data_IF_678435893155
#
_entry.id   IF_678435893155
#
_cell.length_a   1.000
_cell.length_b   1.000
_cell.length_c   1.000
_cell.angle_alpha   90.00
_cell.angle_beta   90.00
_cell.angle_gamma   90.00
#
_symmetry.space_group_name_H-M   'P 1'
#
loop_
_entity.id
_entity.type
_entity.pdbx_description
1 polymer ?
#
# COMPACT_ATOMS: atom_id res chain seq x y z
N UNK A 1 8.39 -17.51 -17.96
CA UNK A 1 6.89 -17.02 -17.21
C UNK A 1 6.37 -15.70 -16.99
N UNK A 2 5.84 -15.27 -18.29
CA UNK A 2 6.21 -13.65 -18.43
C UNK A 2 4.57 -13.28 -17.83
N UNK A 3 3.72 -13.84 -17.89
CA UNK A 3 2.19 -12.95 -17.07
C UNK A 3 2.29 -13.52 -15.63
N UNK A 4 3.22 -13.51 -14.75
CA UNK A 4 3.06 -13.52 -12.69
C UNK A 4 2.24 -12.30 -12.52
N UNK A 5 0.93 -12.59 -11.91
CA UNK A 5 0.44 -11.77 -11.50
C UNK A 5 0.56 -11.91 -9.46
N UNK A 6 0.86 -11.24 -8.70
CA UNK A 6 0.68 -11.47 -7.27
C UNK A 6 -0.28 -10.13 -6.86
N UNK A 7 -1.09 -10.62 -5.79
CA UNK A 7 -2.36 -9.87 -5.32
C UNK A 7 -2.41 -10.16 -3.96
N UNK A 8 -2.31 -9.54 -2.87
CA UNK A 8 -1.87 -9.62 -1.32
C UNK A 8 -3.02 -8.78 -0.50
N UNK A 9 -3.53 -8.63 -0.19
CA UNK A 9 -4.50 -7.58 0.86
C UNK A 9 -3.16 -7.16 1.69
N UNK A 10 -3.93 -5.74 2.58
CA UNK A 10 -2.88 -4.93 3.28
C UNK A 10 -3.54 -4.55 4.36
N UNK A 11 -2.83 -3.85 5.53
CA UNK A 11 -3.43 -3.89 6.71
C UNK A 11 -3.01 -1.62 6.55
N UNK A 12 -2.45 -1.58 6.43
CA UNK A 12 -2.28 0.06 5.53
C UNK A 12 -1.26 0.29 4.54
N UNK A 13 -0.90 1.36 3.60
CA UNK A 13 0.01 1.86 2.87
C UNK A 13 -0.14 3.40 3.28
N UNK A 14 1.72 3.35 3.13
CA UNK A 14 1.60 4.38 2.91
C UNK A 14 1.84 5.63 1.95
N UNK A 15 1.44 7.16 1.85
CA UNK A 15 1.59 7.66 0.26
C UNK A 15 2.93 7.50 -0.53
N UNK A 16 4.07 6.62 -0.18
CA UNK A 16 5.42 6.35 -0.72
C UNK A 16 5.21 5.08 -1.66
N UNK A 17 4.36 3.91 -0.60
CA UNK A 17 3.73 2.66 -0.99
C UNK A 17 4.52 1.93 -0.47
N UNK A 18 4.86 2.15 0.97
CA UNK A 18 5.34 0.99 1.38
C UNK A 18 3.82 0.26 2.31
N UNK A 19 4.30 -1.01 2.69
CA UNK A 19 3.24 -1.88 2.80
C UNK A 19 2.74 -2.37 4.23
N UNK A 20 2.22 -2.46 5.18
CA UNK A 20 2.33 -3.34 6.37
C UNK A 20 0.82 -3.93 6.43
N UNK A 21 1.33 -5.32 6.09
CA UNK A 21 0.34 -6.58 6.12
C UNK A 21 0.54 -7.30 7.68
N UNK A 22 1.53 -6.76 8.45
CA UNK A 22 1.60 -7.53 9.29
C UNK A 22 1.09 -7.23 11.12
N UNK A 23 1.59 -5.61 11.10
CA UNK A 23 0.88 -5.47 12.52
C UNK A 23 -0.04 -4.11 12.27
N UNK A 24 -0.30 -3.93 13.73
CA UNK A 24 -1.26 -2.97 14.25
C UNK A 24 -1.01 -2.61 15.90
N UNK A 25 -0.66 -1.00 15.47
CA UNK A 25 -0.72 -0.36 16.93
C UNK A 25 0.83 -0.64 17.29
N UNK A 26 1.88 -1.64 16.43
CA UNK A 26 3.24 -1.30 16.62
C UNK A 26 3.35 -2.91 17.07
N UNK A 27 1.87 -3.57 17.03
CA UNK A 27 1.85 -5.27 17.19
C UNK A 27 1.77 -6.23 16.15
N UNK A 28 2.78 -7.05 16.27
CA UNK A 28 2.63 -7.95 14.98
C UNK A 28 1.30 -9.22 14.89
N UNK A 29 0.31 -8.85 13.87
CA UNK A 29 -0.68 -9.51 14.06
C UNK A 29 -0.63 -10.41 13.06
N UNK A 30 0.10 -10.78 12.29
CA UNK A 30 0.26 -12.20 11.84
C UNK A 30 1.49 -12.05 11.14
N UNK A 31 2.27 -13.16 10.72
CA UNK A 31 4.03 -13.32 10.20
C UNK A 31 3.62 -12.92 8.71
N UNK A 32 4.75 -12.38 8.38
CA UNK A 32 5.00 -12.43 6.75
C UNK A 32 4.22 -12.81 6.00
N UNK A 33 4.67 -14.03 5.74
CA UNK A 33 4.25 -15.38 5.07
C UNK A 33 4.45 -15.07 4.06
N UNK A 34 4.40 -15.85 3.17
CA UNK A 34 4.57 -15.46 1.81
C UNK A 34 4.62 -14.39 0.76
N UNK A 35 4.27 -13.20 1.60
CA UNK A 35 3.64 -12.11 0.56
C UNK A 35 5.21 -11.39 -0.13
N UNK A 36 6.28 -11.21 0.81
CA UNK A 36 7.55 -10.60 -0.06
C UNK A 36 7.88 -11.54 -1.05
N UNK A 37 7.81 -12.69 -0.73
CA UNK A 37 8.18 -13.83 -1.97
C UNK A 37 7.76 -13.75 -3.22
N UNK A 38 6.16 -13.55 -2.84
CA UNK A 38 5.48 -13.54 -4.14
C UNK A 38 5.56 -11.95 -5.11
N UNK A 39 5.80 -11.05 -4.54
CA UNK A 39 5.89 -9.80 -4.57
C UNK A 39 7.06 -9.28 -5.33
N UNK A 40 7.89 -10.43 -4.68
CA UNK A 40 9.56 -10.34 -5.55
C UNK A 40 9.71 -10.91 -6.72
N UNK A 41 8.75 -12.29 -6.69
CA UNK A 41 8.66 -13.12 -7.80
C UNK A 41 8.13 -12.03 -8.85
N UNK A 42 7.11 -11.58 -8.81
CA UNK A 42 6.11 -11.02 -9.51
C UNK A 42 7.31 -9.48 -10.20
N UNK A 43 7.73 -8.78 -9.24
CA UNK A 43 9.06 -7.87 -9.52
C UNK A 43 10.07 -8.24 -10.73
N UNK A 44 10.31 -9.58 -10.36
CA UNK A 44 11.05 -10.40 -11.61
C UNK A 44 11.10 -11.02 -12.91
N UNK A 45 9.61 -11.07 -12.65
CA UNK A 45 9.11 -12.09 -13.96
C UNK A 45 8.73 -10.88 -14.95
N UNK A 46 8.96 -11.28 -16.15
CA UNK A 46 8.63 -10.33 -17.42
C UNK A 46 7.77 -10.22 -17.19
N UNK A 47 6.60 -8.78 -17.61
CA UNK A 47 5.79 -9.06 -17.36
C UNK A 47 4.91 -9.18 -16.20
N UNK A 48 5.20 -8.97 -15.23
CA UNK A 48 4.97 -9.86 -13.68
C UNK A 48 4.28 -8.20 -13.03
N UNK A 49 3.47 -8.37 -12.09
CA UNK A 49 2.47 -7.69 -11.82
C UNK A 49 2.55 -7.90 -10.24
N UNK A 50 2.72 -6.92 -9.39
CA UNK A 50 2.41 -6.76 -8.03
C UNK A 50 1.42 -6.11 -7.53
N UNK A 51 0.05 -6.71 -7.11
CA UNK A 51 -0.73 -5.55 -6.22
C UNK A 51 -0.80 -5.54 -5.34
N UNK A 52 -1.63 -4.69 -4.55
CA UNK A 52 -1.62 -4.59 -3.02
C UNK A 52 -3.53 -4.04 -2.97
N UNK A 53 -4.35 -4.71 -2.50
CA UNK A 53 -5.45 -4.79 -2.73
C UNK A 53 -5.94 -4.58 -0.78
N UNK A 54 -6.64 -4.06 -0.67
CA UNK A 54 -7.42 -3.43 0.49
C UNK A 54 -8.74 -1.99 0.63
N UNK A 55 -9.16 -1.95 1.71
CA UNK A 55 -10.67 -1.27 1.55
C UNK A 55 -9.84 -0.04 1.81
N UNK A 56 -10.15 1.11 1.85
CA UNK A 56 -9.49 2.52 1.88
C UNK A 56 -10.08 3.12 3.46
N UNK A 57 -10.99 1.88 4.02
CA UNK A 57 -11.10 2.73 5.66
C UNK A 57 -11.52 1.21 6.47
N UNK A 58 -11.17 0.98 7.63
CA UNK A 58 -11.46 0.68 8.55
C UNK A 58 -12.22 1.01 9.81
N UNK A 59 -12.58 -0.22 10.22
CA UNK A 59 -14.19 0.25 12.01
C UNK A 59 -14.90 0.84 11.58
N UNK A 60 -15.66 0.72 10.30
CA UNK A 60 -16.70 1.59 9.83
C UNK A 60 -16.78 2.62 8.87
N UNK A 61 -15.86 2.82 8.66
CA UNK A 61 -14.89 4.19 8.10
C UNK A 61 -14.45 5.31 9.11
N UNK A 62 -13.94 4.91 9.70
CA UNK A 62 -13.68 5.72 11.03
C UNK A 62 -12.50 5.99 10.88
N UNK A 63 -11.37 4.95 9.87
CA UNK A 63 -10.22 4.99 9.81
C UNK A 63 -9.47 4.75 8.62
N UNK A 64 -8.73 5.65 8.06
CA UNK A 64 -8.10 5.52 6.98
C UNK A 64 -6.87 4.55 6.77
N UNK A 65 -6.81 3.74 6.11
CA UNK A 65 -5.89 2.25 5.66
C UNK A 65 -5.03 3.02 4.66
N UNK A 66 -5.10 4.03 3.88
CA UNK A 66 -4.27 4.88 3.15
C UNK A 66 -3.57 5.71 3.93
N UNK A 67 -2.52 6.06 4.38
CA UNK A 67 -2.45 7.17 5.55
C UNK A 67 -0.81 8.00 5.10
N UNK A 68 -0.47 8.78 5.56
CA UNK A 68 0.76 9.88 4.72
C UNK A 68 2.02 8.98 5.35
N UNK A 69 1.92 8.06 6.67
CA UNK A 69 3.33 7.80 7.31
C UNK A 69 2.75 6.27 7.64
N UNK A 70 3.46 5.28 7.66
CA UNK A 70 2.97 3.78 8.37
C UNK A 70 2.98 4.39 10.12
N UNK A 71 2.01 3.81 11.07
CA UNK A 71 1.73 3.89 12.42
C UNK A 71 3.24 3.60 13.23
N UNK A 72 3.39 4.44 13.92
CA UNK A 72 4.56 4.10 14.95
C UNK A 72 4.84 2.96 15.34
N UNK A 73 6.07 2.06 15.32
CA UNK A 73 6.40 0.80 15.17
C UNK A 73 5.40 0.10 14.31
N UNK A 74 5.04 0.57 13.17
CA UNK A 74 4.67 -0.74 12.57
C UNK A 74 5.86 -1.25 11.55
N UNK A 75 5.46 -2.43 10.88
CA UNK A 75 6.28 -3.50 10.58
C UNK A 75 6.05 -2.77 8.32
N UNK A 76 7.46 -2.46 7.76
CA UNK A 76 7.23 -2.68 6.51
C UNK A 76 7.16 -4.17 5.88
N UNK A 77 5.94 -4.70 5.45
CA UNK A 77 6.10 -5.89 4.69
C UNK A 77 7.02 -6.46 3.56
N UNK A 78 5.87 -4.82 2.61
CA UNK A 78 7.14 -4.65 1.60
C UNK A 78 7.20 -3.47 1.27
N UNK A 79 8.70 -3.24 0.67
CA UNK A 79 9.19 -1.96 0.30
C UNK A 79 8.47 -1.12 -0.48
N UNK A 80 8.32 -0.09 -0.77
CA UNK A 80 8.06 1.11 -1.57
C UNK A 80 8.34 0.30 -3.20
N UNK A 81 9.42 0.23 -3.53
CA UNK A 81 9.63 -0.39 -5.08
C UNK A 81 9.32 -1.76 -5.58
N UNK A 82 8.51 -2.42 -4.76
CA UNK A 82 7.82 -3.78 -5.19
C UNK A 82 6.84 -4.03 -5.36
N UNK A 83 5.91 -3.16 -4.95
CA UNK A 83 4.21 -2.61 -4.89
C UNK A 83 3.95 -1.72 -6.24
N UNK A 84 3.41 -2.37 -7.05
CA UNK A 84 3.31 -2.08 -8.53
C UNK A 84 1.82 -1.13 -9.02
N UNK A 85 1.07 -1.58 -7.91
CA UNK A 85 -0.46 -1.35 -8.14
C UNK A 85 -0.73 -1.11 -6.48
N UNK A 86 -1.91 -0.35 -5.99
CA UNK A 86 -2.75 -0.63 -5.01
C UNK A 86 -4.05 -0.23 -4.90
N UNK A 87 -4.90 -1.07 -5.01
CA UNK A 87 -6.03 -0.89 -5.45
C UNK A 87 -7.25 -0.98 -3.79
N UNK A 88 -8.26 -0.13 -3.92
CA UNK A 88 -9.55 0.17 -3.27
C UNK A 88 -10.48 0.08 -3.83
N UNK A 89 -11.32 0.78 -3.37
CA UNK A 89 -12.89 0.91 -3.55
C UNK A 89 -13.07 2.42 -4.46
N UNK A 90 -11.88 2.86 -4.24
CA UNK A 90 -12.20 3.93 -5.05
C UNK A 90 -11.12 4.17 -6.13
N UNK A 91 -10.47 3.02 -6.59
CA UNK A 91 -9.78 3.20 -7.98
C UNK A 91 -8.57 2.37 -8.02
N UNK A 92 -7.36 2.55 -8.40
CA UNK A 92 -6.07 1.99 -8.95
C UNK A 92 -5.21 3.15 -9.07
N UNK A 93 -4.33 2.71 -7.99
CA UNK A 93 -3.02 3.78 -7.88
C UNK A 93 -2.01 2.89 -8.55
N UNK A 94 -1.32 3.45 -9.83
CA UNK A 94 -0.20 3.07 -10.63
C UNK A 94 0.82 3.63 -9.65
N UNK A 95 1.88 2.27 -9.38
CA UNK A 95 3.04 3.15 -8.36
C UNK A 95 4.54 2.68 -9.46
N UNK A 96 4.92 1.70 -10.09
CA UNK A 96 5.70 2.08 -11.08
C UNK A 96 6.31 2.22 -11.79
N UNK A 97 7.60 3.00 -12.03
CA UNK A 97 8.10 4.24 -12.46
C UNK A 97 7.62 5.53 -12.00
N UNK A 98 6.85 5.75 -10.83
CA UNK A 98 6.48 7.25 -10.39
C UNK A 98 7.50 8.08 -9.22
N UNK A 99 7.79 9.24 -9.37
CA UNK A 99 8.56 10.16 -8.77
C UNK A 99 7.72 9.60 -7.32
N UNK A 100 8.38 10.56 -6.14
CA UNK A 100 7.72 10.66 -4.67
C UNK A 100 6.66 11.19 -4.79
N UNK A 101 6.44 12.15 -5.84
CA UNK A 101 5.28 13.10 -5.74
C UNK A 101 4.48 13.16 -6.58
N UNK A 102 4.57 11.83 -7.73
CA UNK A 102 4.20 11.00 -8.32
C UNK A 102 3.21 9.94 -7.60
N UNK A 103 3.58 9.06 -6.93
CA UNK A 103 3.16 8.16 -5.50
C UNK A 103 2.16 8.07 -4.66
N UNK A 104 2.43 9.71 -4.11
CA UNK A 104 2.04 10.70 -3.29
C UNK A 104 0.36 11.02 -3.75
N UNK A 105 0.39 11.56 -5.18
CA UNK A 105 -0.73 11.99 -6.10
C UNK A 105 -1.80 10.87 -6.61
N UNK A 106 -1.38 9.60 -6.78
CA UNK A 106 -1.81 8.44 -7.01
C UNK A 106 -2.61 7.78 -5.90
N UNK A 107 -1.69 7.71 -4.64
CA UNK A 107 -1.92 7.15 -3.71
C UNK A 107 -2.98 7.99 -2.84
N UNK A 108 -2.98 9.39 -2.60
CA UNK A 108 -4.17 9.79 -2.50
C UNK A 108 -5.76 9.83 -2.87
N UNK A 109 -5.02 9.38 -4.48
CA UNK A 109 -6.34 9.40 -5.17
C UNK A 109 -7.68 8.00 -4.96
N UNK A 110 -6.73 6.83 -4.60
CA UNK A 110 -7.05 5.60 -3.91
C UNK A 110 -7.70 5.51 -2.49
N UNK A 111 -7.50 6.76 -1.73
CA UNK A 111 -7.72 7.04 -0.03
C UNK A 111 -9.51 7.23 -0.04
N UNK A 112 -10.03 6.91 0.92
CA UNK A 112 -11.22 7.56 0.86
C UNK A 112 -11.63 9.25 0.64
N UNK A 113 -11.83 10.15 0.17
CA UNK A 113 -11.86 10.80 0.26
C UNK A 113 -12.30 12.03 1.35
N UNK A 114 -13.07 11.26 2.36
CA UNK A 114 -13.15 11.90 3.94
C UNK A 114 -11.82 11.99 4.32
N UNK A 115 -10.84 11.67 4.03
CA UNK A 115 -9.76 11.55 4.53
C UNK A 115 -8.83 12.28 3.80
N UNK A 116 -8.82 12.37 2.48
CA UNK A 116 -7.72 12.76 1.53
C UNK A 116 -6.92 14.29 2.40
N UNK A 117 -8.03 15.24 2.83
CA UNK A 117 -7.11 16.60 2.88
C UNK A 117 -6.40 16.56 4.34
N UNK A 118 -6.85 15.55 5.46
CA UNK A 118 -5.92 15.44 6.74
C UNK A 118 -4.70 14.58 6.38
N UNK A 119 -4.92 13.75 5.20
CA UNK A 119 -3.76 12.79 4.73
C UNK A 119 -2.57 13.86 4.31
N UNK A 120 -3.04 14.86 3.33
CA UNK A 120 -2.34 15.18 2.72
C UNK A 120 -1.38 16.63 3.24
N UNK A 121 -2.31 17.11 4.52
CA UNK A 121 -1.92 18.03 5.62
C UNK A 121 -0.67 17.08 6.25
N UNK A 122 -1.07 16.15 6.59
CA UNK A 122 -0.08 15.12 7.71
C UNK A 122 1.51 15.17 6.34
N UNK A 123 1.36 15.02 5.32
CA UNK A 123 2.45 14.51 4.43
C UNK A 123 2.97 15.93 4.45
N UNK A 124 2.87 17.04 4.55
CA UNK A 124 3.34 18.51 4.43
C UNK A 124 3.88 18.87 5.70
N UNK A 125 3.18 18.34 7.09
CA UNK A 125 3.80 18.69 8.05
C UNK A 125 5.52 18.46 8.46
#
# INVERSE_FOLDING_TARGET
LGDFVSVNSALEVDLLGQVNAESVDGRQVTGIGGQFDFVLGAARAEGGRSIIALPATASRGTVSRIVARLAAGARVTTPRFLADYVVTEHGVAALRGKSDAGRVRELLHVADPAFRDRIEREIRS
#
